data_IF_462769739761
#
_entry.id   IF_462769739761
#
_cell.length_a   1.000
_cell.length_b   1.000
_cell.length_c   1.000
_cell.angle_alpha   90.00
_cell.angle_beta   90.00
_cell.angle_gamma   90.00
#
_symmetry.space_group_name_H-M   'P 1'
#
loop_
_entity.id
_entity.type
_entity.pdbx_description
1 polymer ?
#
# COMPACT_ATOMS: atom_id res chain seq x y z
N UNK A 1 -39.70 -25.83 -25.78
CA UNK A 1 -39.46 -24.57 -25.79
C UNK A 1 -39.57 -23.30 -24.56
N UNK A 2 -40.20 -23.62 -23.85
CA UNK A 2 -40.67 -22.49 -22.68
C UNK A 2 -39.32 -22.46 -21.64
N UNK A 3 -39.37 -23.75 -21.03
CA UNK A 3 -38.13 -24.10 -20.31
C UNK A 3 -36.78 -23.42 -20.77
N UNK A 4 -36.13 -23.44 -21.66
CA UNK A 4 -35.29 -23.55 -22.27
C UNK A 4 -34.94 -21.62 -22.50
N UNK A 5 -36.10 -20.90 -22.77
CA UNK A 5 -36.39 -19.45 -22.50
C UNK A 5 -36.25 -19.16 -21.02
N UNK A 6 -36.91 -19.45 -20.27
CA UNK A 6 -37.01 -19.10 -18.44
C UNK A 6 -35.46 -19.08 -18.26
N UNK A 7 -34.58 -20.49 -18.36
CA UNK A 7 -33.35 -20.71 -18.13
C UNK A 7 -32.08 -19.76 -18.51
N UNK A 8 -32.63 -19.42 -20.04
CA UNK A 8 -32.18 -17.69 -20.49
C UNK A 8 -32.05 -16.94 -19.94
N UNK A 9 -33.28 -16.60 -19.74
CA UNK A 9 -33.61 -15.73 -18.58
C UNK A 9 -32.94 -15.44 -17.20
N UNK A 10 -32.94 -16.53 -16.89
CA UNK A 10 -32.27 -16.24 -15.41
C UNK A 10 -30.78 -16.30 -15.57
N UNK A 11 -30.12 -17.24 -16.29
CA UNK A 11 -28.74 -16.55 -16.51
C UNK A 11 -28.39 -15.37 -16.62
N UNK A 12 -29.39 -14.56 -17.60
CA UNK A 12 -28.90 -13.26 -18.01
C UNK A 12 -29.20 -12.64 -16.77
N UNK A 13 -30.53 -12.32 -16.30
CA UNK A 13 -30.67 -11.94 -14.51
C UNK A 13 -29.14 -12.20 -13.65
N UNK A 14 -28.72 -13.60 -13.92
CA UNK A 14 -27.73 -14.04 -12.86
C UNK A 14 -26.38 -12.94 -13.13
N UNK A 15 -26.21 -12.68 -14.75
CA UNK A 15 -24.84 -12.31 -15.01
C UNK A 15 -25.40 -10.62 -14.74
N UNK A 16 -26.39 -10.12 -15.13
CA UNK A 16 -26.40 -8.70 -15.12
C UNK A 16 -25.92 -8.41 -13.54
N UNK A 17 -26.60 -9.12 -12.56
CA UNK A 17 -26.96 -8.85 -11.32
C UNK A 17 -25.12 -8.68 -10.80
N UNK A 18 -24.77 -10.04 -11.31
CA UNK A 18 -23.26 -10.40 -10.90
C UNK A 18 -22.27 -9.08 -11.22
N UNK A 19 -22.11 -8.72 -12.47
CA UNK A 19 -21.49 -8.00 -13.04
C UNK A 19 -21.75 -6.26 -12.55
N UNK A 20 -23.08 -6.05 -12.65
CA UNK A 20 -23.51 -5.05 -11.71
C UNK A 20 -22.97 -4.55 -10.33
N UNK A 21 -23.27 -5.75 -9.33
CA UNK A 21 -22.85 -5.84 -8.16
C UNK A 21 -20.89 -5.77 -8.29
N UNK A 22 -20.45 -6.48 -9.22
CA UNK A 22 -18.96 -6.17 -9.33
C UNK A 22 -18.57 -5.02 -9.41
N UNK A 23 -19.00 -4.21 -10.33
CA UNK A 23 -18.69 -2.75 -10.70
C UNK A 23 -19.38 -1.78 -9.98
N UNK A 24 -20.23 -1.97 -9.03
CA UNK A 24 -20.17 -1.26 -8.06
C UNK A 24 -19.36 -1.19 -6.91
N UNK A 25 -18.90 -2.40 -6.73
CA UNK A 25 -17.93 -2.95 -5.44
C UNK A 25 -16.66 -2.33 -5.86
N UNK A 26 -15.93 -2.14 -7.30
CA UNK A 26 -14.88 -2.09 -7.97
C UNK A 26 -14.73 -0.39 -7.89
N UNK A 27 -16.03 0.43 -7.80
CA UNK A 27 -15.92 1.90 -8.13
C UNK A 27 -16.37 2.56 -6.79
N UNK A 28 -16.84 1.57 -5.57
CA UNK A 28 -16.58 1.67 -4.39
C UNK A 28 -15.90 1.96 -3.46
N UNK A 29 -15.14 3.05 -3.39
CA UNK A 29 -14.09 3.15 -1.84
C UNK A 29 -14.50 2.43 -0.92
N UNK A 30 -14.77 1.17 0.25
CA UNK A 30 -14.57 0.66 1.16
C UNK A 30 -13.97 1.81 2.03
N UNK A 31 -13.06 2.15 2.16
CA UNK A 31 -12.19 2.61 2.66
C UNK A 31 -12.52 3.81 2.94
N UNK A 32 -13.43 4.96 2.05
CA UNK A 32 -13.79 6.58 2.22
C UNK A 32 -14.57 6.83 3.39
N UNK A 33 -14.07 7.85 3.75
CA UNK A 33 -14.08 8.50 5.50
C UNK A 33 -13.62 7.44 6.38
N UNK A 34 -13.24 5.94 6.28
CA UNK A 34 -12.31 5.44 7.26
C UNK A 34 -11.05 5.40 7.65
N UNK A 35 -10.46 5.96 7.26
CA UNK A 35 -9.02 6.55 7.59
C UNK A 35 -8.82 8.36 7.65
N UNK A 36 -10.50 9.10 7.76
CA UNK A 36 -10.25 10.06 7.80
C UNK A 36 -9.18 10.57 9.23
N UNK A 37 -8.81 11.60 9.46
CA UNK A 37 -8.23 12.38 10.07
C UNK A 37 -7.80 13.32 9.64
N UNK A 38 -7.74 14.45 10.60
CA UNK A 38 -7.23 16.19 10.56
C UNK A 38 -5.81 15.82 10.67
N UNK A 39 -5.11 16.78 9.55
CA UNK A 39 -3.66 16.50 9.36
C UNK A 39 -3.43 17.62 9.22
N UNK A 40 -2.33 18.10 10.33
CA UNK A 40 -1.54 19.67 10.02
C UNK A 40 -0.23 18.64 10.93
N UNK A 41 1.08 20.00 11.00
CA UNK A 41 2.26 19.94 11.61
C UNK A 41 1.91 19.64 13.11
N UNK A 42 0.80 19.81 13.51
CA UNK A 42 0.84 19.16 15.44
C UNK A 42 0.32 17.52 15.60
N UNK A 43 -0.10 16.89 14.15
CA UNK A 43 -0.35 15.65 14.14
C UNK A 43 1.15 14.92 13.53
N UNK A 44 1.62 15.07 12.50
CA UNK A 44 2.87 14.68 11.60
C UNK A 44 3.00 15.21 10.98
N UNK A 45 4.48 14.74 10.01
CA UNK A 45 5.10 15.71 9.16
C UNK A 45 5.21 14.19 8.01
N UNK A 46 5.11 14.39 6.61
CA UNK A 46 5.02 13.91 5.34
C UNK A 46 6.73 14.09 5.05
N UNK A 47 7.50 12.59 4.31
CA UNK A 47 8.39 13.52 4.00
C UNK A 47 8.23 12.36 2.61
N UNK A 48 8.07 13.47 1.44
CA UNK A 48 7.88 12.61 -0.06
C UNK A 48 9.06 12.25 -0.90
N UNK A 49 8.99 11.54 -1.55
CA UNK A 49 9.53 10.61 -2.57
C UNK A 49 11.08 10.36 -2.27
N UNK A 50 11.49 9.86 -0.70
CA UNK A 50 12.64 9.54 -0.55
C UNK A 50 12.74 8.27 -1.19
N UNK A 51 14.52 8.82 -2.18
CA UNK A 51 14.98 7.70 -2.28
C UNK A 51 15.60 6.49 -1.74
N UNK A 52 15.11 5.23 -2.68
CA UNK A 52 15.93 3.66 -1.70
C UNK A 52 16.78 3.09 -3.18
N UNK A 53 16.38 3.75 -4.33
CA UNK A 53 17.43 2.96 -5.10
C UNK A 53 17.35 4.09 -6.69
N UNK A 54 18.21 3.99 -7.54
CA UNK A 54 18.04 4.63 -8.69
C UNK A 54 17.30 4.66 -9.55
N UNK A 55 16.25 3.74 -9.53
CA UNK A 55 14.75 3.45 -10.41
C UNK A 55 14.12 4.66 -10.01
N UNK A 56 13.85 4.77 -11.08
CA UNK A 56 12.36 6.54 -10.94
C UNK A 56 11.05 5.84 -10.03
N UNK A 57 10.83 4.29 -10.02
CA UNK A 57 10.12 4.00 -8.88
C UNK A 57 10.72 4.07 -7.68
N UNK A 58 11.88 3.72 -7.56
CA UNK A 58 12.32 3.37 -6.03
C UNK A 58 12.56 5.05 -4.91
N UNK A 59 10.88 5.05 -4.94
CA UNK A 59 10.71 5.81 -3.84
C UNK A 59 9.33 5.51 -2.91
N UNK A 60 9.81 6.26 -1.64
CA UNK A 60 8.81 6.55 -0.35
C UNK A 60 8.35 7.31 0.12
N UNK A 61 7.47 7.51 0.75
CA UNK A 61 6.98 8.51 1.60
C UNK A 61 7.14 8.03 2.87
N UNK A 62 7.30 9.20 3.80
CA UNK A 62 7.54 8.29 5.32
C UNK A 62 6.87 9.82 6.36
N UNK A 63 5.90 9.12 6.81
CA UNK A 63 4.80 10.04 7.63
C UNK A 63 5.31 9.79 9.30
N UNK A 64 5.35 10.65 9.90
CA UNK A 64 6.14 10.49 11.46
C UNK A 64 5.61 11.35 12.37
N UNK A 65 4.77 11.06 13.62
CA UNK A 65 4.37 11.82 14.34
C UNK A 65 5.52 12.84 14.84
N UNK A 66 3.80 14.00 14.96
CA UNK A 66 5.02 15.48 15.43
C UNK A 66 5.22 15.02 16.89
N UNK A 67 4.51 14.27 17.75
CA UNK A 67 4.76 13.26 19.32
C UNK A 67 6.16 12.82 19.30
N UNK A 68 7.01 13.28 19.96
CA UNK A 68 8.50 12.17 20.28
C UNK A 68 8.55 12.03 21.59
N UNK A 69 7.22 12.02 21.99
CA UNK A 69 7.24 11.53 23.68
C UNK A 69 7.43 9.87 24.19
N UNK A 70 7.34 9.19 22.79
CA UNK A 70 7.58 7.82 23.12
C UNK A 70 8.98 7.26 22.75
N UNK A 71 9.85 6.77 23.81
CA UNK A 71 10.73 5.50 24.15
C UNK A 71 11.26 5.44 22.74
N UNK A 72 10.45 4.46 22.18
CA UNK A 72 10.37 3.73 20.59
C UNK A 72 9.32 3.67 19.50
N UNK A 73 9.04 3.49 18.69
CA UNK A 73 7.78 3.64 17.90
C UNK A 73 8.27 2.60 16.69
N UNK A 74 6.55 2.13 16.53
CA UNK A 74 6.74 1.22 15.81
C UNK A 74 6.32 1.85 14.04
N UNK A 75 7.18 0.95 13.50
CA UNK A 75 7.02 1.06 11.83
C UNK A 75 5.83 0.18 11.44
N UNK A 76 4.83 1.33 10.33
CA UNK A 76 3.83 0.34 9.54
C UNK A 76 4.32 0.51 7.86
N UNK A 77 4.90 -0.24 7.54
CA UNK A 77 4.85 -0.03 5.72
C UNK A 77 3.75 -0.03 5.41
N UNK A 78 2.95 0.24 3.73
CA UNK A 78 2.38 -0.34 3.36
C UNK A 78 2.33 -0.31 1.83
N UNK A 79 2.33 -1.35 1.28
CA UNK A 79 2.16 -1.64 0.03
C UNK A 79 1.03 -1.64 -0.73
N UNK A 80 1.10 -0.64 -1.98
CA UNK A 80 0.12 -0.22 -2.62
C UNK A 80 -0.36 -1.69 -3.54
N UNK A 81 -2.00 -1.35 -3.97
CA UNK A 81 -2.50 -2.55 -4.89
C UNK A 81 -2.02 -1.68 -6.54
N UNK A 82 -2.41 -2.69 -6.81
CA UNK A 82 -2.80 -2.73 -8.40
C UNK A 82 -2.13 -3.64 -9.55
N UNK A 83 -2.26 -4.65 -8.96
CA UNK A 83 -2.38 -6.66 -9.70
C UNK A 83 -0.75 -6.14 -10.21
N UNK A 84 0.44 -5.27 -9.78
CA UNK A 84 1.71 -5.41 -10.28
C UNK A 84 1.95 -4.37 -11.15
N UNK A 85 0.95 -4.28 -12.20
CA UNK A 85 1.14 -3.21 -13.03
C UNK A 85 0.22 -1.92 -13.16
N UNK A 86 -0.45 -1.30 -11.91
CA UNK A 86 -0.49 -0.36 -11.91
C UNK A 86 -0.33 0.33 -10.46
N UNK A 87 -0.69 1.28 -9.67
CA UNK A 87 -0.75 2.04 -8.55
C UNK A 87 0.31 2.88 -7.88
N UNK A 88 0.14 3.35 -6.64
CA UNK A 88 1.25 4.48 -6.21
C UNK A 88 1.03 4.58 -4.99
N UNK A 89 1.89 4.29 -4.12
CA UNK A 89 2.16 5.11 -2.32
C UNK A 89 1.38 6.41 -2.25
N UNK A 90 1.16 7.19 -2.93
CA UNK A 90 0.18 8.22 -2.83
C UNK A 90 -1.27 7.98 -2.59
N UNK A 91 -1.91 6.79 -3.43
CA UNK A 91 -2.97 6.11 -3.43
C UNK A 91 -3.60 6.19 -1.93
N UNK A 92 -2.68 5.53 -0.84
CA UNK A 92 -2.69 5.26 0.41
C UNK A 92 -2.23 6.24 1.52
N UNK A 93 -1.91 7.32 0.97
CA UNK A 93 -1.61 8.45 1.91
C UNK A 93 -2.50 8.90 3.12
N UNK A 94 -4.03 8.73 2.69
CA UNK A 94 -5.17 9.09 4.20
C UNK A 94 -4.58 7.98 5.31
N UNK A 95 -4.57 6.89 4.56
CA UNK A 95 -4.21 5.58 5.97
C UNK A 95 -3.20 5.62 6.19
N UNK A 96 -2.33 6.05 5.72
CA UNK A 96 -0.63 6.16 6.26
C UNK A 96 -0.75 7.56 7.42
N UNK A 97 -1.61 8.43 6.89
CA UNK A 97 -2.15 9.81 7.48
C UNK A 97 -2.32 9.68 8.91
N UNK A 98 -3.74 8.53 8.91
CA UNK A 98 -4.35 7.71 10.33
C UNK A 98 -3.64 7.45 10.90
N UNK A 99 -2.37 6.35 10.39
CA UNK A 99 -1.24 5.40 11.50
C UNK A 99 -1.25 6.59 12.03
N UNK A 100 -0.09 7.21 11.09
CA UNK A 100 0.72 8.01 12.01
C UNK A 100 0.34 8.99 12.90
N UNK A 101 -1.20 9.64 12.67
CA UNK A 101 -1.62 9.98 13.89
C UNK A 101 -2.38 9.14 15.18
N UNK A 102 -1.91 7.89 15.29
CA UNK A 102 -1.77 6.92 16.27
C UNK A 102 -0.47 6.95 16.49
N UNK A 103 0.41 7.60 16.42
CA UNK A 103 1.72 7.33 17.24
C UNK A 103 2.60 6.39 16.45
N UNK A 104 2.47 6.03 15.10
CA UNK A 104 3.38 4.80 14.53
C UNK A 104 4.00 6.18 13.38
N UNK A 105 5.06 5.37 13.34
CA UNK A 105 5.93 6.03 11.79
C UNK A 105 5.30 5.12 10.60
N UNK A 106 5.05 5.48 9.38
CA UNK A 106 4.37 5.12 8.60
C UNK A 106 5.09 5.56 7.28
N UNK A 107 5.20 4.06 6.40
CA UNK A 107 5.84 4.42 5.20
C UNK A 107 4.87 3.97 4.18
N UNK A 108 4.94 4.68 2.65
CA UNK A 108 4.18 4.04 1.79
C UNK A 108 5.66 3.71 0.72
N UNK A 109 5.66 2.52 -0.07
CA UNK A 109 6.40 2.05 -0.82
C UNK A 109 6.08 1.96 -2.37
N UNK A 110 7.18 2.78 -3.44
CA UNK A 110 6.56 2.82 -4.90
C UNK A 110 7.73 1.56 -4.89
N UNK A 111 7.57 0.64 -6.49
CA UNK A 111 7.85 -0.49 -6.81
C UNK A 111 7.92 -0.43 -7.86
N UNK A 112 8.99 -0.63 -8.85
CA UNK A 112 8.92 -0.22 -10.45
C UNK A 112 7.72 -1.52 -10.88
N UNK A 113 6.34 -0.96 -11.88
CA UNK A 113 5.37 -2.00 -12.41
C UNK A 113 5.71 -2.51 -13.48
N UNK A 114 5.29 -3.44 -13.77
CA UNK A 114 5.03 -4.44 -15.02
C UNK A 114 4.05 -3.53 -16.22
N UNK A 115 4.53 -3.13 -17.19
CA UNK A 115 4.59 -1.86 -18.23
C UNK A 115 5.37 -2.50 -19.23
N UNK A 116 4.25 -1.44 -20.35
CA UNK A 116 5.01 -1.45 -22.05
C UNK A 116 6.89 -1.01 -21.91
N UNK A 117 6.51 0.20 -20.94
CA UNK A 117 8.46 0.76 -20.54
C UNK A 117 9.45 0.16 -19.91
N UNK A 118 8.68 -1.37 -18.72
CA UNK A 118 9.34 -2.02 -17.81
C UNK A 118 8.79 -3.51 -17.93
N UNK A 119 9.24 -3.93 -19.20
CA UNK A 119 8.68 -5.65 -19.90
C UNK A 119 9.20 -6.76 -18.99
N UNK A 120 10.59 -6.08 -17.60
CA UNK A 120 11.32 -7.17 -17.00
C UNK A 120 10.75 -7.14 -16.21
N UNK A 121 9.83 -5.99 -15.31
CA UNK A 121 9.62 -5.77 -13.90
C UNK A 121 8.34 -7.12 -14.08
N UNK A 122 8.57 -8.00 -12.62
CA UNK A 122 8.34 -9.11 -12.17
C UNK A 122 7.88 -9.15 -10.86
N UNK A 123 6.80 -9.96 -10.15
CA UNK A 123 6.50 -10.21 -8.56
C UNK A 123 8.04 -10.08 -8.07
N UNK A 124 8.80 -11.03 -8.73
CA UNK A 124 10.05 -11.72 -8.29
C UNK A 124 10.99 -10.53 -8.06
N UNK A 125 11.78 -9.40 -9.12
CA UNK A 125 12.16 -8.13 -9.10
C UNK A 125 11.55 -7.26 -8.07
N UNK A 126 9.96 -7.16 -8.13
CA UNK A 126 8.91 -5.87 -7.18
C UNK A 126 9.60 -6.67 -5.65
N UNK A 127 9.63 -7.85 -5.44
CA UNK A 127 9.98 -8.27 -4.25
C UNK A 127 11.41 -7.86 -3.49
N UNK A 128 12.25 -8.16 -4.27
CA UNK A 128 13.82 -7.70 -4.40
C UNK A 128 14.02 -5.77 -4.22
N UNK A 129 12.74 -5.38 -4.69
CA UNK A 129 12.64 -3.90 -4.40
C UNK A 129 12.35 -3.53 -3.25
N UNK A 130 11.34 -4.17 -2.71
CA UNK A 130 10.77 -4.06 -1.20
C UNK A 130 11.98 -4.25 -0.36
N UNK A 131 12.68 -5.17 -0.59
CA UNK A 131 13.28 -6.11 0.34
C UNK A 131 14.96 -4.72 0.36
N UNK A 132 15.30 -4.27 -0.79
CA UNK A 132 16.35 -3.19 -0.70
C UNK A 132 15.61 -1.74 -0.05
N UNK A 133 14.32 -1.34 0.22
CA UNK A 133 13.53 -0.62 0.38
C UNK A 133 13.56 -0.52 2.05
N UNK A 134 13.60 -1.33 2.66
CA UNK A 134 13.50 -1.50 4.00
C UNK A 134 14.82 -0.46 5.06
N UNK A 135 16.00 -1.05 4.89
CA UNK A 135 17.00 -0.17 5.30
C UNK A 135 17.06 1.23 5.29
N UNK A 136 16.40 1.49 3.76
CA UNK A 136 16.51 3.04 3.58
C UNK A 136 15.30 3.78 4.45
N UNK A 137 13.97 3.01 4.56
CA UNK A 137 13.02 3.74 5.37
C UNK A 137 13.10 3.51 6.73
N UNK A 138 14.09 2.10 7.49
CA UNK A 138 14.49 2.93 8.80
C UNK A 138 15.42 3.52 9.04
N UNK A 139 16.50 3.68 8.61
CA UNK A 139 17.36 4.85 8.05
C UNK A 139 17.16 5.98 8.09
N UNK A 140 15.83 6.60 7.59
CA UNK A 140 15.49 7.83 7.49
C UNK A 140 14.86 7.79 8.63
N UNK A 141 14.10 7.28 9.10
CA UNK A 141 13.18 7.15 10.28
C UNK A 141 14.12 7.49 11.77
N UNK A 142 15.06 6.74 11.66
CA UNK A 142 16.16 7.44 12.84
C UNK A 142 16.61 8.53 12.54
N UNK A 143 17.30 8.81 11.42
CA UNK A 143 17.97 10.16 10.95
C UNK A 143 16.87 11.07 11.76
N UNK A 144 15.45 11.38 11.03
CA UNK A 144 14.95 11.81 11.96
C UNK A 144 14.47 11.94 13.69
N UNK A 145 15.18 10.87 14.19
CA UNK A 145 15.39 10.97 15.79
C UNK A 145 14.14 9.84 16.03
N UNK A 146 13.56 9.01 15.52
CA UNK A 146 12.77 7.63 15.54
C UNK A 146 13.63 6.73 15.72
N UNK A 147 13.58 6.23 17.10
CA UNK A 147 13.75 4.88 17.27
C UNK A 147 12.93 3.73 16.77
N UNK A 148 13.08 2.36 16.48
CA UNK A 148 12.39 2.33 15.87
C UNK A 148 12.45 0.35 16.45
N UNK A 149 11.46 -0.32 17.42
CA UNK A 149 11.28 -1.28 18.08
C UNK A 149 10.88 -2.45 17.66
N UNK A 150 9.89 -2.12 16.89
CA UNK A 150 8.67 -3.40 15.92
C UNK A 150 8.07 -2.60 14.54
N UNK A 151 8.31 -3.55 13.75
CA UNK A 151 7.80 -3.59 12.69
C UNK A 151 6.44 -4.60 11.67
N UNK A 152 5.68 -3.21 11.03
CA UNK A 152 4.68 -4.61 10.48
C UNK A 152 4.63 -4.07 8.67
N UNK A 153 4.50 -5.32 8.12
CA UNK A 153 4.25 -5.19 6.80
C UNK A 153 3.28 -5.17 6.28
N UNK A 154 2.13 -4.60 5.52
CA UNK A 154 0.58 -4.92 4.85
C UNK A 154 1.02 -4.17 3.90
N UNK A 155 -0.02 -4.85 2.81
CA UNK A 155 -0.74 -3.97 1.58
C UNK A 155 -2.02 -4.67 1.05
N UNK A 156 -2.57 -3.66 0.12
CA UNK A 156 -3.74 -3.67 -0.60
C UNK A 156 -3.51 -5.19 -1.92
N UNK A 157 -4.12 -6.07 -2.25
CA UNK A 157 -4.01 -7.00 -3.12
C UNK A 157 -2.94 -7.46 -3.61
N UNK A 158 -2.14 -6.86 -4.63
CA UNK A 158 -0.24 -7.06 -5.37
C UNK A 158 -0.01 -6.98 -4.22
N UNK A 159 0.07 -5.18 -3.33
CA UNK A 159 0.93 -4.95 -2.09
C UNK A 159 0.92 -6.12 -0.82
N UNK A 160 -0.17 -6.72 -0.64
CA UNK A 160 -0.49 -8.02 0.32
C UNK A 160 0.65 -8.75 -0.14
N UNK A 161 0.28 -9.56 -1.87
CA UNK A 161 1.05 -10.33 -2.14
C UNK A 161 2.87 -10.00 -1.88
N UNK A 162 3.61 -9.11 -2.14
CA UNK A 162 4.43 -8.63 -1.83
C UNK A 162 5.08 -8.61 -0.39
N UNK A 163 3.92 -7.90 0.67
CA UNK A 163 4.13 -8.08 2.22
C UNK A 163 4.22 -9.47 2.68
N UNK A 164 3.50 -10.44 2.15
CA UNK A 164 3.68 -11.66 2.05
C UNK A 164 5.13 -13.00 2.29
N UNK A 165 5.78 -12.05 0.49
CA UNK A 165 6.94 -12.81 0.22
C UNK A 165 7.65 -11.68 1.52
N UNK A 166 7.76 -10.10 1.97
CA UNK A 166 8.89 -9.89 2.32
C UNK A 166 8.55 -10.67 4.03
N UNK A 167 7.79 -10.77 4.54
CA UNK A 167 7.66 -11.32 5.71
C UNK A 167 7.87 -12.90 6.00
N UNK A 168 7.90 -13.66 5.07
CA UNK A 168 8.29 -14.96 5.08
C UNK A 168 9.29 -15.36 4.45
N UNK A 169 9.93 -14.42 3.69
CA UNK A 169 11.05 -14.43 3.03
C UNK A 169 12.59 -13.77 3.55
N UNK A 170 12.23 -12.63 3.82
CA UNK A 170 13.21 -11.66 4.06
C UNK A 170 12.97 -11.10 5.23
N UNK A 171 12.27 -11.37 5.87
CA UNK A 171 12.37 -10.30 7.50
C UNK A 171 13.49 -10.98 8.52
N UNK A 172 14.08 -11.56 7.98
CA UNK A 172 15.03 -12.24 9.05
C UNK A 172 16.38 -11.32 9.19
#
# INVERSE_FOLDING_TARGET
>A
MKTLKWGLLYTAAFLAAFVGSALLKMNSDPTHGKYNTRWDETVGKVYTDLPYGEGAANKFDLYVPADKSQDAYGLVVYLHAGGFTSGDKAGDAEMLKWLCSKGYVAAGINYTLFTEENPDASVYSQSEEIKAAMPSVVAAAEKLGYKLDRMAIAGGSAGGCLALIYAYRDAD
#
